data_IF_546947326249
#
_entry.id   IF_546947326249
#
_cell.length_a   1.000
_cell.length_b   1.000
_cell.length_c   1.000
_cell.angle_alpha   90.00
_cell.angle_beta   90.00
_cell.angle_gamma   90.00
#
_symmetry.space_group_name_H-M   'P 1'
#
loop_
_entity.id
_entity.type
_entity.pdbx_description
1 polymer ?
#
# COMPACT_ATOMS: atom_id res chain seq x y z
N UNK A 1 -36.40 5.46 -28.44
CA UNK A 1 -35.49 6.31 -28.12
C UNK A 1 -33.78 6.18 -27.86
N UNK A 2 -32.94 7.00 -28.59
CA UNK A 2 -31.86 5.83 -28.62
C UNK A 2 -31.16 5.81 -27.33
N UNK A 3 -30.45 4.28 -27.43
CA UNK A 3 -29.87 3.83 -26.03
C UNK A 3 -28.83 4.55 -25.90
N UNK A 4 -28.31 4.79 -26.83
CA UNK A 4 -26.95 6.02 -26.46
C UNK A 4 -27.47 7.83 -25.69
N UNK A 5 -28.45 7.78 -26.23
CA UNK A 5 -28.63 9.63 -25.85
C UNK A 5 -29.58 9.01 -24.19
N UNK A 6 -30.08 7.79 -23.90
CA UNK A 6 -30.74 7.86 -22.52
C UNK A 6 -28.99 7.41 -21.61
N UNK A 7 -28.25 6.65 -21.97
CA UNK A 7 -27.02 6.57 -21.10
C UNK A 7 -26.05 8.23 -21.27
N UNK A 8 -25.82 8.76 -22.07
CA UNK A 8 -25.59 10.54 -22.07
C UNK A 8 -26.41 10.92 -21.21
N UNK A 9 -27.75 10.99 -21.17
CA UNK A 9 -28.31 11.79 -20.13
C UNK A 9 -28.46 11.35 -18.76
N UNK A 10 -27.94 10.09 -18.88
CA UNK A 10 -27.58 9.38 -17.66
C UNK A 10 -26.64 10.56 -16.85
N UNK A 11 -25.37 10.29 -17.54
CA UNK A 11 -24.27 10.73 -17.67
C UNK A 11 -24.36 11.86 -17.04
N UNK A 12 -24.79 12.79 -17.73
CA UNK A 12 -24.93 14.27 -17.59
C UNK A 12 -25.47 14.75 -16.41
N UNK A 13 -26.53 13.50 -15.88
CA UNK A 13 -27.32 13.52 -14.52
C UNK A 13 -27.07 13.27 -13.45
N UNK A 14 -26.04 12.39 -13.36
CA UNK A 14 -25.25 11.93 -12.08
C UNK A 14 -23.69 12.71 -11.89
N UNK A 15 -23.52 13.37 -12.83
CA UNK A 15 -22.06 13.54 -12.77
C UNK A 15 -21.99 15.02 -11.74
N UNK A 16 -21.29 15.69 -11.06
CA UNK A 16 -21.01 16.34 -10.31
C UNK A 16 -19.39 16.75 -10.25
N UNK A 17 -19.12 17.69 -11.18
CA UNK A 17 -18.07 18.52 -11.48
C UNK A 17 -17.88 19.39 -12.83
N UNK A 18 -16.45 19.15 -13.47
CA UNK A 18 -15.97 20.31 -14.11
C UNK A 18 -16.23 19.40 -15.46
N UNK A 19 -16.56 20.40 -16.23
CA UNK A 19 -17.59 20.08 -17.73
C UNK A 19 -16.25 19.86 -18.61
N UNK A 20 -14.89 19.56 -18.65
CA UNK A 20 -13.79 19.23 -18.87
C UNK A 20 -13.74 17.51 -19.11
N UNK A 21 -14.38 16.88 -18.10
CA UNK A 21 -13.96 15.60 -17.30
C UNK A 21 -15.15 14.66 -18.43
N UNK A 22 -16.33 15.38 -18.21
CA UNK A 22 -17.52 14.86 -18.30
C UNK A 22 -17.07 14.71 -20.03
N UNK A 23 -16.29 15.82 -20.72
CA UNK A 23 -16.38 15.83 -22.32
C UNK A 23 -15.25 15.09 -22.61
N UNK A 24 -14.22 14.62 -21.43
CA UNK A 24 -13.10 13.59 -22.16
C UNK A 24 -13.82 12.78 -22.05
N UNK A 25 -14.72 12.03 -20.83
CA UNK A 25 -15.51 11.02 -21.20
C UNK A 25 -16.28 10.41 -22.22
N UNK A 26 -17.05 11.83 -22.59
CA UNK A 26 -18.52 11.65 -24.09
C UNK A 26 -17.12 11.57 -25.15
N UNK A 27 -15.94 12.00 -25.09
CA UNK A 27 -15.00 11.88 -26.39
C UNK A 27 -14.43 10.44 -26.54
N UNK A 28 -14.16 10.08 -25.22
CA UNK A 28 -13.73 8.41 -25.34
C UNK A 28 -15.06 7.65 -25.19
N UNK A 29 -16.26 7.63 -25.22
CA UNK A 29 -17.28 6.82 -25.21
C UNK A 29 -17.99 6.87 -26.76
N UNK A 30 -18.22 8.05 -27.39
CA UNK A 30 -18.82 8.29 -28.26
C UNK A 30 -17.71 8.66 -29.74
N UNK A 31 -16.91 9.07 -29.35
CA UNK A 31 -15.95 9.03 -30.54
C UNK A 31 -16.07 10.21 -31.65
N UNK A 32 -16.30 9.95 -32.68
CA UNK A 32 -16.61 11.49 -33.71
C UNK A 32 -17.95 12.18 -33.26
N UNK A 33 -18.91 11.72 -32.42
CA UNK A 33 -20.45 11.64 -32.29
C UNK A 33 -20.94 12.36 -30.98
N UNK A 34 -19.40 12.37 -30.52
CA UNK A 34 -19.47 13.17 -28.73
C UNK A 34 -20.39 14.91 -28.70
N UNK A 35 -19.88 15.69 -29.45
CA UNK A 35 -20.22 17.03 -29.58
C UNK A 35 -21.67 16.83 -29.79
N UNK A 36 -22.57 16.00 -30.75
CA UNK A 36 -23.97 15.73 -31.46
C UNK A 36 -24.53 15.16 -29.58
N UNK A 37 -23.57 13.88 -29.17
CA UNK A 37 -24.53 13.44 -27.72
C UNK A 37 -24.22 14.48 -26.74
N UNK A 38 -23.46 15.48 -26.62
CA UNK A 38 -23.21 16.39 -25.25
C UNK A 38 -24.35 17.53 -25.92
N UNK A 39 -24.71 18.00 -26.45
CA UNK A 39 -25.69 18.91 -27.33
C UNK A 39 -26.99 18.22 -26.79
N UNK A 40 -27.21 17.02 -27.38
CA UNK A 40 -28.62 16.23 -27.24
C UNK A 40 -29.06 16.07 -25.96
N UNK A 41 -27.89 15.40 -24.79
CA UNK A 41 -27.87 15.52 -23.85
C UNK A 41 -28.31 16.54 -22.73
N UNK A 42 -28.04 17.94 -23.14
CA UNK A 42 -28.16 19.81 -22.45
C UNK A 42 -29.94 18.98 -21.80
N UNK A 43 -30.39 19.57 -20.66
CA UNK A 43 -31.05 19.71 -19.79
C UNK A 43 -31.06 18.39 -19.52
N UNK A 44 -30.29 17.65 -18.89
CA UNK A 44 -30.76 16.31 -17.96
C UNK A 44 -30.88 16.15 -16.90
N UNK A 45 -31.63 15.54 -16.10
CA UNK A 45 -32.60 15.55 -14.94
C UNK A 45 -32.50 14.61 -13.99
N UNK A 46 -33.20 14.47 -13.06
CA UNK A 46 -33.39 13.05 -11.99
C UNK A 46 -34.28 12.12 -13.19
N UNK A 47 -35.18 12.04 -14.24
CA UNK A 47 -36.15 11.70 -14.62
C UNK A 47 -34.97 10.81 -15.35
N UNK A 48 -33.90 11.07 -16.14
CA UNK A 48 -33.29 10.56 -17.03
C UNK A 48 -32.39 9.39 -15.98
N UNK A 49 -32.05 9.50 -15.21
CA UNK A 49 -31.68 8.68 -14.20
C UNK A 49 -32.35 7.93 -14.03
N UNK A 50 -33.91 7.76 -13.98
CA UNK A 50 -35.02 6.93 -13.78
C UNK A 50 -35.54 6.25 -14.92
N UNK A 51 -35.08 6.64 -15.80
CA UNK A 51 -35.45 6.27 -17.67
C UNK A 51 -34.01 5.55 -17.78
N UNK A 52 -32.74 5.34 -17.66
CA UNK A 52 -32.02 4.36 -17.15
C UNK A 52 -32.00 3.24 -16.87
N UNK A 53 -32.34 3.82 -15.56
CA UNK A 53 -32.89 2.58 -14.47
C UNK A 53 -34.03 1.23 -15.09
N UNK A 54 -35.20 1.99 -15.72
CA UNK A 54 -36.16 1.48 -16.49
C UNK A 54 -35.79 0.66 -17.76
N UNK A 55 -34.52 0.82 -17.99
CA UNK A 55 -33.91 0.42 -19.41
C UNK A 55 -32.72 -0.44 -18.66
N UNK A 56 -32.48 -0.39 -17.84
CA UNK A 56 -30.58 -1.30 -17.50
C UNK A 56 -30.97 -2.75 -17.81
N UNK A 57 -31.73 -3.30 -18.84
CA UNK A 57 -31.52 -4.52 -19.34
C UNK A 57 -30.86 -4.36 -20.96
N UNK A 58 -31.53 -3.34 -21.92
CA UNK A 58 -30.72 -2.49 -23.08
C UNK A 58 -29.60 -2.20 -22.42
N UNK A 59 -29.54 -0.93 -21.64
CA UNK A 59 -27.99 -0.34 -21.56
C UNK A 59 -27.33 -1.43 -21.18
N UNK A 60 -27.99 -2.47 -20.43
CA UNK A 60 -26.27 -3.59 -20.12
C UNK A 60 -26.06 -4.19 -21.34
N UNK A 61 -27.06 -4.48 -22.42
CA UNK A 61 -26.41 -5.13 -23.78
C UNK A 61 -25.64 -3.93 -24.50
N UNK A 62 -26.04 -2.98 -24.41
CA UNK A 62 -25.31 -1.70 -25.43
C UNK A 62 -24.10 -1.62 -24.83
N UNK A 63 -23.70 -1.69 -23.63
CA UNK A 63 -22.52 -1.51 -22.76
C UNK A 63 -21.92 -2.98 -23.06
N UNK A 64 -22.69 -4.09 -22.99
CA UNK A 64 -21.44 -5.29 -23.40
C UNK A 64 -21.30 -5.50 -24.84
N UNK A 65 -22.12 -4.99 -26.06
CA UNK A 65 -21.47 -5.11 -27.08
C UNK A 65 -20.32 -3.78 -27.53
N UNK A 66 -20.20 -3.17 -26.92
CA UNK A 66 -18.86 -2.45 -26.69
C UNK A 66 -17.79 -3.24 -26.49
N UNK A 67 -17.78 -3.46 -25.75
CA UNK A 67 -16.63 -4.57 -24.77
C UNK A 67 -15.54 -5.57 -25.79
N UNK A 68 -14.70 -4.79 -26.01
CA UNK A 68 -13.06 -5.51 -27.04
C UNK A 68 -12.84 -6.28 -26.19
N UNK A 69 -12.31 -6.32 -24.89
CA UNK A 69 -11.49 -6.97 -23.92
C UNK A 69 -12.47 -7.28 -22.87
N UNK A 70 -12.87 -8.78 -23.18
CA UNK A 70 -13.67 -9.43 -21.68
C UNK A 70 -12.75 -9.36 -20.93
N UNK A 71 -11.69 -10.17 -20.85
CA UNK A 71 -10.73 -10.41 -19.89
C UNK A 71 -9.96 -9.29 -18.68
N UNK A 72 -10.07 -7.87 -19.34
CA UNK A 72 -10.11 -6.48 -18.60
C UNK A 72 -11.14 -5.94 -17.75
N UNK A 73 -12.23 -6.36 -18.83
CA UNK A 73 -13.65 -6.18 -18.37
C UNK A 73 -13.95 -6.94 -16.68
N UNK A 74 -13.55 -8.39 -17.16
CA UNK A 74 -14.02 -9.05 -16.07
C UNK A 74 -13.14 -8.96 -14.76
N UNK A 75 -11.56 -8.60 -14.96
CA UNK A 75 -10.61 -8.39 -14.06
C UNK A 75 -11.20 -6.87 -12.86
N UNK A 76 -11.42 -6.07 -14.07
CA UNK A 76 -12.27 -4.77 -13.37
C UNK A 76 -13.62 -5.22 -12.61
N UNK A 77 -14.33 -5.84 -13.13
CA UNK A 77 -15.83 -6.44 -12.15
C UNK A 77 -15.53 -6.99 -11.03
N UNK A 78 -14.09 -7.90 -11.12
CA UNK A 78 -14.27 -8.35 -9.77
C UNK A 78 -12.96 -8.19 -8.87
N UNK A 79 -12.33 -7.16 -8.91
CA UNK A 79 -11.44 -6.57 -8.37
C UNK A 79 -11.27 -5.61 -8.47
N UNK A 80 -11.42 -4.30 -9.60
CA UNK A 80 -11.31 -3.11 -9.82
C UNK A 80 -12.44 -2.10 -9.16
N UNK A 81 -13.71 -2.72 -9.25
CA UNK A 81 -14.46 -2.38 -8.76
C UNK A 81 -14.78 -1.82 -7.37
N UNK A 82 -14.31 -2.04 -6.50
CA UNK A 82 -13.82 -1.60 -4.93
C UNK A 82 -12.77 -0.63 -4.74
N UNK A 83 -12.58 0.62 -6.21
CA UNK A 83 -11.48 1.35 -6.26
C UNK A 83 -12.14 2.36 -6.51
N UNK A 84 -12.60 3.70 -6.52
CA UNK A 84 -13.27 4.90 -6.69
C UNK A 84 -12.90 5.93 -6.94
N UNK A 85 -11.70 6.38 -6.99
CA UNK A 85 -10.73 7.25 -7.25
C UNK A 85 -10.00 6.81 -8.37
N UNK A 86 -9.76 7.77 -9.75
CA UNK A 86 -9.21 7.72 -10.52
C UNK A 86 -8.12 7.07 -10.43
N UNK A 87 -7.65 7.67 -10.54
CA UNK A 87 -6.42 7.15 -10.01
C UNK A 87 -5.49 5.87 -8.99
N UNK A 88 -6.27 5.87 -8.52
CA UNK A 88 -6.46 4.21 -7.38
C UNK A 88 -6.63 3.41 -8.25
N UNK A 89 -7.94 3.43 -9.07
CA UNK A 89 -8.44 2.74 -9.72
C UNK A 89 -7.20 2.46 -10.86
N UNK A 90 -7.02 3.46 -11.84
CA UNK A 90 -5.62 3.41 -12.66
C UNK A 90 -4.39 2.77 -12.28
N UNK A 91 -3.84 3.04 -11.24
CA UNK A 91 -2.90 2.02 -10.79
C UNK A 91 -3.66 0.74 -10.51
N UNK A 92 -4.23 0.55 -9.48
CA UNK A 92 -4.89 -0.48 -9.11
C UNK A 92 -5.07 -1.42 -10.46
N UNK A 93 -5.58 -1.34 -11.51
CA UNK A 93 -5.30 -1.65 -13.16
C UNK A 93 -4.21 -2.50 -13.46
N UNK A 94 -3.19 -1.57 -13.34
CA UNK A 94 -1.75 -2.10 -13.50
C UNK A 94 -1.34 -2.69 -12.65
N UNK A 95 -1.40 -3.04 -11.33
CA UNK A 95 -1.16 -4.05 -10.36
C UNK A 95 -1.86 -5.42 -10.79
N UNK A 96 -2.62 -5.48 -11.25
CA UNK A 96 -3.72 -6.71 -12.49
C UNK A 96 -3.13 -7.13 -13.71
N UNK A 97 -1.79 -6.10 -13.92
CA UNK A 97 -1.27 -6.38 -15.59
C UNK A 97 -2.13 -5.54 -16.91
N UNK A 98 -3.12 -4.92 -16.43
CA UNK A 98 -3.67 -4.01 -17.16
C UNK A 98 -3.18 -2.27 -17.04
N UNK A 99 -2.32 -1.91 -17.65
CA UNK A 99 -1.94 -0.96 -18.41
C UNK A 99 -3.06 -0.13 -19.18
N UNK A 100 -3.26 1.62 -18.59
CA UNK A 100 -4.45 2.38 -19.50
C UNK A 100 -5.64 2.01 -19.69
N UNK A 101 -6.12 0.65 -18.25
CA UNK A 101 -7.53 -0.11 -18.39
C UNK A 101 -8.33 0.85 -18.77
N UNK A 102 -8.53 2.40 -17.76
CA UNK A 102 -9.68 3.22 -17.48
C UNK A 102 -10.08 3.67 -18.59
N UNK A 103 -9.13 3.79 -19.50
CA UNK A 103 -9.26 4.64 -20.53
C UNK A 103 -10.58 3.68 -21.54
N UNK A 104 -10.14 2.45 -21.98
CA UNK A 104 -10.72 1.40 -22.47
C UNK A 104 -12.39 1.00 -21.55
N UNK A 105 -12.48 0.80 -20.39
CA UNK A 105 -13.29 1.01 -19.55
C UNK A 105 -15.00 2.10 -19.91
N UNK A 106 -13.72 3.27 -19.50
CA UNK A 106 -15.15 4.56 -20.08
C UNK A 106 -15.36 4.32 -21.13
N UNK A 107 -14.54 4.21 -22.22
CA UNK A 107 -14.62 3.83 -23.83
C UNK A 107 -15.95 2.91 -24.05
N UNK A 108 -16.02 1.95 -23.49
CA UNK A 108 -16.98 1.07 -23.55
C UNK A 108 -18.23 1.21 -22.46
N UNK A 109 -18.11 2.01 -22.23
CA UNK A 109 -19.67 2.31 -20.51
C UNK A 109 -19.22 1.70 -19.70
N UNK A 110 -18.19 1.18 -19.64
CA UNK A 110 -18.32 0.27 -18.01
C UNK A 110 -18.16 0.84 -16.80
N UNK A 111 -17.22 2.01 -16.69
CA UNK A 111 -16.82 3.07 -16.31
C UNK A 111 -17.60 4.52 -16.45
N UNK A 112 -17.43 5.35 -15.66
CA UNK A 112 -18.25 6.80 -15.73
C UNK A 112 -17.18 7.50 -14.67
N UNK A 113 -17.23 8.89 -14.69
CA UNK A 113 -16.65 9.86 -13.71
C UNK A 113 -17.90 10.34 -13.17
N UNK A 114 -18.26 10.19 -12.06
CA UNK A 114 -19.39 11.07 -10.79
C UNK A 114 -18.88 12.13 -10.69
N UNK A 115 -17.62 12.50 -10.38
CA UNK A 115 -17.24 13.74 -9.90
C UNK A 115 -16.24 13.94 -10.73
N UNK A 116 -14.93 14.98 -10.38
CA UNK A 116 -13.69 15.28 -11.09
C UNK A 116 -12.32 13.99 -11.13
N UNK A 117 -12.67 13.33 -9.98
CA UNK A 117 -11.89 12.68 -9.43
C UNK A 117 -12.80 11.04 -9.01
N UNK A 118 -13.98 11.20 -8.65
CA UNK A 118 -14.67 10.03 -8.47
C UNK A 118 -14.82 9.02 -9.82
N UNK A 119 -14.62 7.61 -10.56
CA UNK A 119 -14.89 6.65 -11.04
C UNK A 119 -15.74 5.38 -10.46
N UNK A 120 -16.62 5.32 -10.63
CA UNK A 120 -17.59 3.78 -11.03
C UNK A 120 -18.29 3.31 -11.99
N UNK A 121 -18.89 2.19 -11.79
CA UNK A 121 -19.55 1.54 -12.80
C UNK A 121 -21.37 2.48 -12.67
N UNK A 122 -21.77 2.69 -13.16
CA UNK A 122 -23.38 3.36 -13.36
C UNK A 122 -23.94 1.63 -12.77
N UNK A 123 -25.05 1.98 -11.89
CA UNK A 123 -25.69 0.91 -10.90
C UNK A 123 -26.42 0.49 -11.70
N UNK A 124 -27.01 0.84 -13.44
CA UNK A 124 -27.93 -0.04 -14.11
C UNK A 124 -27.17 -1.46 -14.68
N UNK A 125 -25.75 -0.84 -14.30
CA UNK A 125 -24.48 -1.87 -14.89
C UNK A 125 -24.71 -3.32 -14.01
N UNK A 126 -25.28 -3.29 -12.78
CA UNK A 126 -24.64 -4.29 -11.76
C UNK A 126 -24.94 -5.81 -11.98
N UNK A 127 -26.44 -6.31 -13.17
CA UNK A 127 -26.18 -7.36 -13.82
C UNK A 127 -25.36 -8.05 -14.90
N UNK A 128 -24.29 -6.70 -15.27
CA UNK A 128 -23.09 -6.99 -16.44
C UNK A 128 -22.44 -7.26 -15.47
N UNK A 129 -22.01 -6.87 -14.44
CA UNK A 129 -20.44 -6.57 -13.48
C UNK A 129 -20.36 -8.30 -13.03
N UNK A 130 -22.08 -8.84 -12.68
CA UNK A 130 -21.78 -9.80 -12.01
C UNK A 130 -21.65 -11.16 -13.02
N UNK A 131 -21.95 -10.32 -14.16
CA UNK A 131 -21.71 -12.14 -14.92
C UNK A 131 -20.34 -11.50 -15.42
N UNK A 132 -19.56 -10.77 -15.68
CA UNK A 132 -18.30 -10.40 -16.24
C UNK A 132 -17.45 -10.88 -14.78
N UNK A 133 -18.46 -10.74 -13.64
CA UNK A 133 -17.31 -11.50 -12.38
C UNK A 133 -17.17 -12.89 -12.76
N UNK A 134 -18.06 -13.44 -12.92
CA UNK A 134 -18.29 -15.17 -13.34
C UNK A 134 -17.41 -15.63 -14.16
N UNK A 135 -16.66 -14.81 -15.00
CA UNK A 135 -15.98 -14.99 -16.13
C UNK A 135 -14.33 -14.63 -16.00
N UNK A 136 -14.07 -14.32 -14.48
CA UNK A 136 -13.15 -13.44 -13.96
C UNK A 136 -11.69 -14.79 -13.88
N UNK A 137 -10.77 -14.39 -14.54
CA UNK A 137 -9.53 -15.54 -14.32
C UNK A 137 -9.48 -15.34 -12.36
N UNK A 138 -8.94 -16.34 -11.97
CA UNK A 138 -8.56 -16.68 -10.94
C UNK A 138 -6.97 -16.06 -10.65
N UNK A 139 -6.73 -14.93 -10.24
CA UNK A 139 -5.32 -14.00 -9.61
C UNK A 139 -4.91 -14.98 -8.75
N UNK A 140 -3.60 -15.19 -9.04
CA UNK A 140 -3.08 -15.90 -7.92
C UNK A 140 -1.68 -15.23 -7.59
N UNK A 141 -1.51 -14.05 -6.75
CA UNK A 141 -0.50 -12.71 -7.14
C UNK A 141 0.77 -13.17 -5.55
N UNK A 142 1.92 -14.39 -5.82
CA UNK A 142 2.12 -14.71 -4.99
C UNK A 142 2.64 -13.83 -3.40
N UNK A 143 1.83 -13.25 -2.65
CA UNK A 143 2.57 -12.39 -1.48
C UNK A 143 4.25 -12.95 -1.17
N UNK A 144 4.48 -14.02 -0.89
CA UNK A 144 5.86 -14.08 -0.38
C UNK A 144 7.43 -13.58 -2.06
N UNK A 145 6.70 -12.79 -2.76
CA UNK A 145 7.10 -12.23 -3.46
C UNK A 145 8.02 -10.74 -2.79
N UNK A 146 7.10 -10.33 -1.92
CA UNK A 146 7.99 -9.71 -0.76
C UNK A 146 9.50 -9.64 -0.04
N UNK A 147 9.71 -11.23 -0.27
CA UNK A 147 11.09 -11.65 0.42
C UNK A 147 12.21 -10.93 -0.85
N UNK A 148 12.04 -11.04 -2.25
CA UNK A 148 12.67 -10.80 -3.07
C UNK A 148 13.34 -9.02 -2.91
N UNK A 149 12.37 -8.19 -1.63
CA UNK A 149 12.45 -7.08 -1.52
C UNK A 149 13.32 -6.92 -0.05
N UNK A 150 13.56 -8.31 0.48
CA UNK A 150 13.81 -8.48 1.60
C UNK A 150 15.52 -7.37 2.12
N UNK A 151 16.11 -7.82 0.56
CA UNK A 151 17.31 -6.89 0.54
C UNK A 151 17.57 -4.85 0.78
N UNK A 152 15.45 -4.35 0.75
CA UNK A 152 15.74 -3.36 0.79
C UNK A 152 15.23 -2.61 1.83
N UNK A 153 15.23 -3.07 3.39
CA UNK A 153 14.64 -2.42 4.52
C UNK A 153 13.96 -0.77 4.18
N UNK A 154 14.42 -0.01 3.61
CA UNK A 154 13.77 1.22 3.82
C UNK A 154 12.43 1.38 2.56
N UNK A 155 11.94 0.72 2.01
CA UNK A 155 11.19 -0.25 1.15
C UNK A 155 10.23 -0.51 1.47
N UNK A 156 10.32 -1.60 2.45
CA UNK A 156 9.88 -2.02 3.67
C UNK A 156 9.17 -2.18 4.74
N UNK A 157 9.90 -0.91 5.02
CA UNK A 157 9.33 0.10 6.19
C UNK A 157 8.39 0.65 5.51
N UNK A 158 8.53 1.71 4.57
CA UNK A 158 7.49 2.46 4.15
C UNK A 158 6.22 1.61 4.07
N UNK A 159 6.56 0.85 2.97
CA UNK A 159 5.26 -0.04 3.08
C UNK A 159 4.37 -0.71 4.61
N UNK A 160 5.19 -1.05 5.48
CA UNK A 160 4.78 -1.62 6.38
C UNK A 160 3.98 -0.15 7.20
N UNK A 161 4.47 0.78 7.16
CA UNK A 161 4.07 2.28 8.03
C UNK A 161 2.88 2.50 7.34
N UNK A 162 2.61 2.22 5.65
CA UNK A 162 1.65 3.18 5.60
C UNK A 162 0.31 1.79 5.12
N UNK A 163 0.77 0.61 5.33
CA UNK A 163 -0.31 -0.47 5.16
C UNK A 163 -0.87 -0.52 6.79
N UNK A 164 -0.25 -0.17 7.38
CA UNK A 164 -0.41 0.24 9.19
C UNK A 164 -1.30 1.50 8.97
N UNK A 165 -0.93 2.44 8.49
CA UNK A 165 -1.64 3.51 8.99
C UNK A 165 -0.82 4.59 9.90
N UNK A 166 0.21 3.59 10.14
CA UNK A 166 1.26 4.38 11.32
C UNK A 166 2.63 4.78 11.06
N UNK A 167 2.85 5.39 9.36
CA UNK A 167 4.19 5.83 8.85
C UNK A 167 4.17 7.14 9.48
N UNK A 168 5.72 7.43 9.79
CA UNK A 168 6.50 8.67 10.78
C UNK A 168 7.43 8.54 9.53
N UNK A 169 7.15 9.98 8.91
CA UNK A 169 8.07 10.58 8.20
C UNK A 169 9.09 11.21 8.57
N UNK A 170 9.32 11.71 9.37
CA UNK A 170 10.81 12.31 10.72
C UNK A 170 11.03 11.36 10.68
N UNK A 171 10.71 10.06 11.40
CA UNK A 171 11.38 9.03 11.43
C UNK A 171 11.98 8.11 10.79
N UNK A 172 11.40 8.28 9.63
CA UNK A 172 11.72 7.62 8.04
C UNK A 172 13.01 8.65 7.98
N UNK A 173 13.21 9.54 7.61
CA UNK A 173 14.18 10.65 7.11
C UNK A 173 15.25 10.53 7.98
N UNK A 174 15.17 10.13 9.53
CA UNK A 174 16.05 9.79 10.73
C UNK A 174 16.95 8.48 10.29
N UNK A 175 16.31 7.35 9.66
CA UNK A 175 16.72 6.12 9.51
C UNK A 175 17.11 5.79 7.64
N UNK A 176 16.40 6.49 6.93
CA UNK A 176 16.64 5.88 5.90
C UNK A 176 16.56 7.27 4.80
N UNK A 177 16.26 7.97 5.16
CA UNK A 177 17.02 9.65 4.45
C UNK A 177 15.72 10.12 3.36
N UNK A 178 15.67 10.68 2.57
CA UNK A 178 13.96 10.77 1.47
C UNK A 178 13.29 10.42 1.25
N UNK A 179 11.99 10.36 1.85
CA UNK A 179 10.30 9.76 1.34
C UNK A 179 10.76 8.88 -0.02
N UNK A 180 11.06 7.98 -0.96
CA UNK A 180 10.91 7.90 -1.94
C UNK A 180 9.49 8.62 -2.65
N UNK A 181 9.33 9.50 -3.99
CA UNK A 181 8.20 9.47 -4.30
C UNK A 181 7.45 8.72 -5.27
N UNK A 182 8.10 7.62 -5.57
CA UNK A 182 7.19 6.32 -6.05
C UNK A 182 7.85 5.34 -5.24
N UNK A 183 7.21 4.25 -4.87
CA UNK A 183 7.27 2.85 -4.73
C UNK A 183 6.92 1.88 -5.01
N UNK A 184 6.99 0.77 -6.00
CA UNK A 184 7.07 -0.07 -6.21
C UNK A 184 7.23 -1.47 -5.58
N UNK A 185 5.98 -2.19 -5.64
CA UNK A 185 6.98 -3.74 -4.98
C UNK A 185 5.97 -4.85 -5.48
N UNK A 186 6.29 -4.63 -6.95
CA UNK A 186 6.03 -5.89 -8.43
C UNK A 186 4.76 -5.52 -8.56
N UNK A 187 3.81 -6.76 -8.73
CA UNK A 187 2.53 -6.14 -8.30
C UNK A 187 1.61 -6.15 -7.08
N UNK A 188 2.29 -6.10 -6.25
CA UNK A 188 1.66 -6.09 -4.85
C UNK A 188 1.15 -5.10 -4.36
N UNK A 189 1.90 -3.73 -4.72
CA UNK A 189 1.74 -2.85 -4.07
C UNK A 189 2.38 -1.48 -4.63
N UNK A 190 2.06 -0.05 -4.87
CA UNK A 190 2.39 0.85 -5.91
C UNK A 190 2.37 2.05 -4.74
N UNK A 191 3.00 3.04 -4.44
CA UNK A 191 2.85 3.91 -3.50
C UNK A 191 3.38 5.30 -4.24
N UNK A 192 2.28 6.32 -4.24
CA UNK A 192 2.92 7.77 -4.54
C UNK A 192 1.91 8.95 -3.77
N UNK A 193 2.94 10.01 -3.85
CA UNK A 193 2.51 10.88 -2.65
C UNK A 193 1.06 11.71 -2.82
N UNK A 194 0.67 11.41 -4.00
CA UNK A 194 -0.53 12.29 -4.94
C UNK A 194 -1.67 11.41 -4.36
N UNK A 195 -1.86 10.15 -4.31
CA UNK A 195 -2.57 9.01 -3.76
C UNK A 195 -2.85 7.97 -2.84
N UNK A 196 -1.28 7.89 -2.30
CA UNK A 196 -1.38 7.06 -1.05
C UNK A 196 -0.68 5.71 -1.59
N UNK A 197 -1.18 4.64 -0.53
CA UNK A 197 -0.37 3.21 -0.90
C UNK A 197 -1.90 2.39 -2.00
N UNK A 198 -1.76 2.21 -3.12
CA UNK A 198 -2.54 1.19 -3.63
C UNK A 198 -1.76 -0.42 -3.39
N UNK A 199 -2.91 -1.17 -3.10
CA UNK A 199 -2.38 -2.41 -2.90
C UNK A 199 -3.24 -3.16 -4.16
N UNK A 200 -2.36 -4.46 -4.63
CA UNK A 200 -3.45 -5.02 -5.41
C UNK A 200 -4.87 -5.51 -5.13
N UNK A 201 -6.11 -5.40 -5.78
CA UNK A 201 -7.08 -5.48 -5.42
C UNK A 201 -7.56 -6.87 -5.43
N UNK A 202 -6.71 -7.54 -5.68
CA UNK A 202 -6.71 -9.07 -5.16
C UNK A 202 -6.76 -9.48 -4.13
N UNK A 203 -5.97 -8.76 -3.02
CA UNK A 203 -5.98 -8.66 -1.85
C UNK A 203 -6.16 -7.78 -0.91
N UNK A 204 -6.52 -7.28 0.48
CA UNK A 204 -6.63 -6.61 1.00
C UNK A 204 -4.89 -6.21 1.90
N UNK A 205 -5.05 -4.50 2.41
CA UNK A 205 -3.96 -4.11 3.10
C UNK A 205 -3.78 -4.70 4.05
N UNK A 206 -4.89 -5.33 4.50
CA UNK A 206 -4.29 -6.35 5.87
C UNK A 206 -3.90 -7.46 5.53
N UNK A 207 -4.16 -8.47 4.51
CA UNK A 207 -3.87 -9.38 4.21
C UNK A 207 -1.99 -9.40 3.59
N UNK A 208 -1.63 -7.97 2.85
CA UNK A 208 -0.20 -7.48 2.96
C UNK A 208 0.37 -7.42 3.92
N UNK A 209 -0.14 -6.87 4.82
CA UNK A 209 0.36 -6.55 6.07
C UNK A 209 1.02 -7.96 6.84
N UNK A 210 -0.08 -8.76 6.60
CA UNK A 210 0.36 -10.02 7.76
C UNK A 210 1.67 -10.82 6.95
N UNK A 211 1.87 -10.56 5.89
CA UNK A 211 2.67 -11.51 5.26
C UNK A 211 4.15 -10.77 5.57
N UNK A 212 3.95 -9.68 5.27
CA UNK A 212 5.35 -8.59 5.41
C UNK A 212 5.62 -8.54 6.86
N UNK A 213 5.01 -9.13 8.06
CA UNK A 213 5.02 -9.03 9.45
C UNK A 213 5.47 -10.81 10.04
N UNK A 214 5.23 -11.67 8.93
CA UNK A 214 5.54 -12.56 8.52
C UNK A 214 7.25 -13.03 8.31
N UNK A 215 7.37 -12.21 7.70
CA UNK A 215 8.40 -12.11 7.06
C UNK A 215 9.54 -11.43 7.72
N UNK A 216 9.22 -10.40 8.43
CA UNK A 216 9.79 -9.54 9.34
C UNK A 216 10.32 -10.76 10.52
N UNK A 217 9.27 -11.05 10.87
CA UNK A 217 9.39 -12.32 12.23
C UNK A 217 10.48 -13.15 12.25
N UNK A 218 10.86 -13.84 10.93
CA UNK A 218 11.13 -14.75 10.07
C UNK A 218 13.00 -14.23 10.46
N UNK A 219 12.81 -13.13 9.99
CA UNK A 219 14.46 -12.26 9.69
C UNK A 219 15.00 -11.87 11.30
N UNK A 220 13.92 -11.17 11.77
CA UNK A 220 14.23 -10.71 13.79
C UNK A 220 14.55 -11.98 14.65
N UNK A 221 14.00 -13.27 14.18
CA UNK A 221 14.39 -14.36 14.54
C UNK A 221 15.92 -14.64 14.80
N UNK A 222 16.07 -14.92 13.12
CA UNK A 222 17.62 -14.78 12.53
C UNK A 222 18.64 -14.37 13.02
N UNK A 223 18.29 -13.35 13.60
CA UNK A 223 19.08 -12.08 13.97
C UNK A 223 19.27 -12.04 15.62
N UNK A 224 18.14 -12.28 15.95
CA UNK A 224 17.66 -12.68 17.62
C UNK A 224 19.23 -14.21 17.82
N UNK A 225 19.06 -14.90 17.12
CA UNK A 225 20.23 -16.40 16.84
C UNK A 225 21.26 -15.75 16.97
N UNK A 226 21.49 -14.41 15.76
CA UNK A 226 22.95 -14.42 15.16
C UNK A 226 23.83 -13.34 16.90
N UNK A 227 23.21 -12.57 17.19
CA UNK A 227 23.13 -11.71 18.25
C UNK A 227 23.60 -12.59 19.56
N UNK A 228 23.19 -13.63 20.13
CA UNK A 228 23.23 -14.95 21.08
C UNK A 228 22.94 -13.84 22.44
N UNK A 229 22.01 -13.15 22.18
CA UNK A 229 21.97 -12.64 23.78
C UNK A 229 21.10 -13.70 24.53
N UNK A 230 21.02 -12.94 26.22
CA UNK A 230 20.66 -13.86 27.28
C UNK A 230 19.53 -13.57 27.90
N UNK A 231 18.21 -13.80 27.56
CA UNK A 231 17.23 -14.14 27.77
C UNK A 231 15.87 -14.23 26.99
N UNK A 232 14.79 -13.99 27.36
CA UNK A 232 13.87 -14.40 26.66
C UNK A 232 13.81 -13.65 25.54
N UNK A 233 13.27 -14.25 24.58
CA UNK A 233 12.75 -13.52 23.24
C UNK A 233 11.55 -14.13 22.83
N UNK A 234 10.68 -13.07 22.30
CA UNK A 234 9.13 -13.34 21.46
C UNK A 234 9.51 -12.38 20.66
N UNK A 235 8.35 -12.07 19.50
CA UNK A 235 8.19 -11.55 18.91
C UNK A 235 6.81 -10.85 18.63
N UNK A 236 7.01 -9.24 18.59
CA UNK A 236 5.28 -8.49 19.30
C UNK A 236 4.58 -8.42 18.09
N UNK A 237 3.88 -8.76 17.97
CA UNK A 237 2.70 -8.54 16.76
C UNK A 237 2.67 -6.72 17.07
N UNK A 238 2.10 -6.40 17.97
CA UNK A 238 1.80 -4.97 17.74
C UNK A 238 2.84 -4.33 17.97
N UNK A 239 4.10 -4.77 18.57
CA UNK A 239 5.53 -4.01 18.03
C UNK A 239 6.14 -4.14 16.43
N UNK A 240 5.62 -4.91 16.02
CA UNK A 240 5.89 -5.37 14.61
C UNK A 240 7.59 -5.82 14.80
N UNK A 241 8.02 -5.82 15.87
CA UNK A 241 9.65 -6.81 16.12
C UNK A 241 10.11 -7.45 16.96
N UNK A 242 10.92 -8.22 17.00
CA UNK A 242 11.80 -9.17 17.73
C UNK A 242 11.85 -8.44 19.45
N UNK A 243 11.60 -8.70 20.24
CA UNK A 243 12.02 -8.26 21.98
C UNK A 243 12.45 -9.72 22.32
N UNK A 244 13.93 -9.08 22.96
CA UNK A 244 14.24 -9.90 23.96
C UNK A 244 14.54 -9.29 24.79
N UNK A 245 14.21 -9.40 26.24
CA UNK A 245 13.63 -9.06 26.99
C UNK A 245 15.34 -9.80 28.25
N UNK A 246 16.30 -8.52 28.48
CA UNK A 246 17.05 -8.88 29.45
C UNK A 246 16.97 -8.49 30.76
N UNK A 247 17.72 -9.47 32.00
CA UNK A 247 17.70 -9.27 33.08
C UNK A 247 19.09 -9.65 33.72
N UNK A 248 19.80 -8.79 34.31
CA UNK A 248 21.77 -8.97 33.94
C UNK A 248 21.83 -9.10 35.65
N UNK A 249 21.06 -8.58 36.46
CA UNK A 249 21.47 -8.35 37.79
C UNK A 249 20.80 -7.91 38.85
N UNK A 250 19.43 -8.14 38.27
CA UNK A 250 18.19 -7.37 38.93
C UNK A 250 17.99 -6.23 39.65
N UNK A 251 18.98 -5.25 38.76
CA UNK A 251 18.62 -3.39 38.77
C UNK A 251 18.03 -3.01 37.30
N UNK A 252 17.30 -2.06 37.96
CA UNK A 252 16.28 -2.06 36.43
C UNK A 252 17.50 -1.08 35.82
N UNK A 253 18.59 -0.70 35.67
CA UNK A 253 19.06 -0.03 35.07
C UNK A 253 19.72 -0.70 33.74
N UNK A 254 20.14 -2.09 34.40
CA UNK A 254 20.80 -3.07 33.30
C UNK A 254 19.26 -4.02 32.34
N UNK A 255 18.44 -4.35 33.44
CA UNK A 255 17.12 -5.07 32.80
C UNK A 255 16.11 -4.12 31.70
N UNK A 256 15.78 -4.51 30.59
CA UNK A 256 15.63 -3.92 29.87
C UNK A 256 15.12 -4.53 28.36
N UNK A 257 14.65 -3.68 27.10
CA UNK A 257 14.09 -4.25 26.11
C UNK A 257 15.15 -4.38 24.97
N UNK A 258 15.75 -5.66 24.20
CA UNK A 258 16.34 -5.12 22.69
C UNK A 258 15.25 -5.24 21.79
N UNK A 259 14.83 -4.62 20.90
CA UNK A 259 13.92 -4.38 20.04
C UNK A 259 14.41 -4.69 18.97
N UNK A 260 14.68 -6.03 17.87
CA UNK A 260 15.40 -6.50 17.09
C UNK A 260 14.16 -6.40 15.98
N UNK A 261 14.36 -5.03 15.29
CA UNK A 261 13.75 -4.58 14.18
C UNK A 261 14.76 -4.93 12.58
N UNK A 262 14.21 -5.67 11.45
CA UNK A 262 15.03 -5.77 10.64
C UNK A 262 15.31 -4.68 10.05
N UNK A 263 14.12 -4.60 9.55
CA UNK A 263 13.50 -2.93 9.15
C UNK A 263 12.81 -2.07 9.92
N UNK A 264 12.52 -0.73 9.99
CA UNK A 264 12.14 0.17 11.09
C UNK A 264 10.81 -0.05 11.11
N UNK A 265 10.00 -0.31 12.34
CA UNK A 265 8.24 -0.55 12.87
C UNK A 265 8.37 1.00 13.17
N UNK A 266 7.47 1.72 12.62
CA UNK A 266 6.33 2.88 12.98
C UNK A 266 5.47 2.36 14.68
N UNK A 267 5.00 1.51 14.64
CA UNK A 267 4.49 1.19 15.99
C UNK A 267 4.76 1.92 16.70
N UNK A 268 3.30 2.49 17.10
CA UNK A 268 3.18 3.33 18.21
C UNK A 268 3.52 2.63 19.42
N UNK A 269 3.26 1.66 19.56
CA UNK A 269 3.74 0.37 20.96
C UNK A 269 5.06 0.18 21.37
N UNK A 270 5.84 0.27 19.75
CA UNK A 270 7.74 0.17 20.44
C UNK A 270 7.52 1.79 20.78
N UNK A 271 7.70 2.66 20.13
CA UNK A 271 7.67 4.04 20.63
C UNK A 271 6.95 4.72 21.93
N UNK A 272 6.34 4.06 22.23
CA UNK A 272 5.50 4.46 23.71
C UNK A 272 6.59 3.61 24.75
N UNK A 273 7.22 2.79 24.64
CA UNK A 273 7.64 1.30 25.67
C UNK A 273 9.23 1.90 26.10
N UNK A 274 9.92 3.13 25.30
CA UNK A 274 11.47 3.25 25.77
C UNK A 274 12.21 3.65 26.91
N UNK A 275 11.65 2.75 27.94
CA UNK A 275 12.32 3.04 29.08
C UNK A 275 13.38 1.92 29.21
N UNK A 276 14.61 2.19 29.21
CA UNK A 276 15.93 1.47 28.59
C UNK A 276 15.54 0.03 27.55
N UNK A 277 15.61 0.92 26.46
CA UNK A 277 15.36 0.10 25.47
C UNK A 277 16.42 0.47 24.12
N UNK A 278 17.45 -0.94 24.13
CA UNK A 278 18.26 -0.57 22.81
C UNK A 278 17.33 -0.53 21.02
N UNK A 279 17.80 -0.28 20.55
CA UNK A 279 17.13 -0.74 19.01
C UNK A 279 18.23 -1.33 18.35
N UNK A 280 17.72 -2.42 17.87
CA UNK A 280 18.54 -3.36 16.33
C UNK A 280 17.44 -3.42 15.14
N UNK A 281 18.62 -2.49 14.00
CA UNK A 281 17.88 -2.62 12.77
C UNK A 281 18.75 -3.35 11.95
N UNK A 282 18.77 -4.28 11.12
CA UNK A 282 19.31 -4.39 10.13
C UNK A 282 19.57 -3.36 8.73
N UNK A 283 21.08 -3.35 8.40
CA UNK A 283 20.94 -2.10 7.54
C UNK A 283 22.88 -1.40 7.86
N UNK A 284 22.93 -0.06 7.20
CA UNK A 284 24.35 0.63 7.31
C UNK A 284 23.33 1.49 8.48
N UNK A 285 24.27 2.50 9.33
CA UNK A 285 24.01 3.61 9.90
C UNK A 285 24.05 4.61 8.98
N UNK A 286 22.75 5.75 8.94
CA UNK A 286 22.39 6.51 7.84
C UNK A 286 23.83 7.88 8.15
N UNK A 287 24.09 8.28 7.04
CA UNK A 287 25.04 9.71 7.53
C UNK A 287 24.75 10.65 7.92
N UNK A 288 25.18 11.02 9.03
CA UNK A 288 24.73 12.32 9.86
C UNK A 288 24.29 12.08 10.96
N UNK A 289 23.70 10.72 11.21
CA UNK A 289 22.82 9.94 12.72
C UNK A 289 23.88 9.63 13.62
N UNK A 290 24.56 10.80 14.23
CA UNK A 290 25.45 10.70 15.32
C UNK A 290 24.90 10.31 17.04
N UNK A 291 23.95 10.62 17.15
CA UNK A 291 23.01 10.05 18.60
C UNK A 291 21.31 10.12 18.64
N UNK A 292 21.10 9.75 18.87
CA UNK A 292 19.60 9.28 18.47
C UNK A 292 18.53 9.28 20.51
N UNK A 293 17.52 9.03 20.23
CA UNK A 293 16.90 9.58 22.10
C UNK A 293 16.93 7.93 22.63
N UNK A 294 17.42 7.16 22.35
CA UNK A 294 17.88 5.37 22.88
C UNK A 294 18.76 5.13 21.72
N UNK A 295 19.92 4.10 22.58
CA UNK A 295 20.56 3.09 21.34
C UNK A 295 20.32 2.21 20.72
N UNK A 296 20.96 2.87 19.16
CA UNK A 296 20.60 2.18 18.15
C UNK A 296 22.10 1.47 17.68
N UNK A 297 21.68 -0.09 17.16
CA UNK A 297 22.81 -0.75 16.93
C UNK A 297 22.28 -0.87 15.01
N UNK A 298 23.18 -0.84 14.02
CA UNK A 298 22.87 -1.36 13.10
C UNK A 298 23.77 -2.67 12.51
N UNK A 299 23.25 -3.41 12.09
CA UNK A 299 23.91 -4.74 11.76
C UNK A 299 23.64 -5.04 10.33
N UNK A 300 24.69 -5.06 9.65
CA UNK A 300 25.06 -5.96 8.58
C UNK A 300 26.66 -6.64 8.49
N UNK A 301 26.12 -7.59 7.58
CA UNK A 301 27.28 -8.55 7.32
C UNK A 301 28.25 -8.96 8.49
N UNK A 302 28.49 -9.08 9.61
CA UNK A 302 29.14 -9.06 11.09
C UNK A 302 29.87 -7.35 11.06
N UNK A 303 29.33 -6.83 10.68
CA UNK A 303 29.86 -4.83 11.21
C UNK A 303 28.59 -4.67 12.02
N UNK A 304 28.79 -4.72 13.16
CA UNK A 304 27.84 -3.25 13.94
C UNK A 304 28.41 -1.94 13.94
N UNK A 305 27.63 -1.26 13.49
CA UNK A 305 27.32 0.39 13.96
C UNK A 305 26.76 0.71 14.60
N UNK A 306 27.27 1.41 16.32
CA UNK A 306 26.15 1.72 17.17
C UNK A 306 26.11 3.29 17.46
N UNK A 307 24.96 3.92 17.54
CA UNK A 307 24.84 5.09 18.00
C UNK A 307 24.19 5.30 19.42
N UNK A 308 25.12 6.09 19.70
CA UNK A 308 25.09 6.27 21.29
C UNK A 308 23.93 6.75 21.26
N UNK A 309 22.58 6.88 22.82
CA UNK A 309 21.51 7.88 23.09
C UNK A 309 21.77 9.10 23.52
N UNK A 310 21.33 9.48 23.85
CA UNK A 310 21.33 10.96 24.16
C UNK A 310 21.83 11.51 25.72
N UNK A 311 21.32 10.23 26.46
CA UNK A 311 21.40 9.67 28.04
C UNK A 311 22.04 8.63 28.16
N UNK A 312 23.34 8.15 28.49
CA UNK A 312 24.06 6.97 28.83
C UNK A 312 23.14 5.96 28.94
N UNK A 313 23.08 4.65 28.64
CA UNK A 313 22.78 3.69 29.13
C UNK A 313 23.66 2.42 29.19
N UNK A 314 23.67 1.90 30.27
CA UNK A 314 24.46 0.83 30.42
C UNK A 314 23.92 -0.62 29.74
N UNK A 315 22.84 -0.57 29.59
CA UNK A 315 22.34 -1.79 28.82
C UNK A 315 22.89 -1.52 27.17
N UNK A 316 23.18 -0.10 26.82
CA UNK A 316 23.86 -0.06 25.58
C UNK A 316 25.17 -0.61 25.23
N UNK A 317 25.95 -0.21 26.59
CA UNK A 317 27.27 -0.72 26.82
C UNK A 317 27.41 -2.19 27.12
N UNK A 318 26.51 -2.91 27.69
CA UNK A 318 26.15 -4.56 28.06
C UNK A 318 25.92 -5.30 26.67
N UNK A 319 25.02 -4.37 25.61
CA UNK A 319 24.80 -5.34 24.46
C UNK A 319 26.00 -5.16 23.22
N UNK A 320 26.90 -3.96 23.43
CA UNK A 320 27.99 -3.55 22.91
C UNK A 320 29.41 -4.74 23.33
N UNK A 321 29.94 -5.28 24.39
CA UNK A 321 30.08 -6.00 24.95
C UNK A 321 29.50 -7.21 24.26
N UNK A 322 28.53 -7.58 24.50
CA UNK A 322 28.31 -8.95 23.58
C UNK A 322 28.38 -9.27 22.05
N UNK A 323 28.38 -7.97 21.33
CA UNK A 323 28.82 -7.80 19.84
C UNK A 323 30.02 -8.38 19.74
N UNK A 324 31.26 -7.62 20.72
CA UNK A 324 32.26 -8.07 20.56
C UNK A 324 32.31 -9.81 20.74
N UNK A 325 32.01 -10.62 22.02
CA UNK A 325 32.01 -11.46 22.16
C UNK A 325 31.46 -12.47 21.06
N UNK A 326 30.63 -12.20 20.63
CA UNK A 326 29.62 -12.37 19.49
C UNK A 326 30.73 -12.49 18.05
N UNK A 327 31.78 -11.79 18.18
CA UNK A 327 32.48 -11.68 17.05
C UNK A 327 32.29 -10.62 15.53
N UNK A 328 31.38 -9.99 16.21
CA UNK A 328 30.81 -8.70 15.37
C UNK A 328 32.12 -7.83 15.35
N UNK A 329 32.36 -7.05 13.87
CA UNK A 329 33.28 -6.08 14.49
C UNK A 329 32.28 -4.56 14.38
N UNK A 330 32.76 -3.59 15.98
CA UNK A 330 31.88 -2.69 16.28
C UNK A 330 32.61 -1.63 16.10
N UNK A 331 31.90 -0.45 15.18
CA UNK A 331 32.06 1.01 15.12
C UNK A 331 31.19 1.55 15.96
N UNK A 332 31.56 2.54 16.94
CA UNK A 332 31.19 3.33 17.49
C UNK A 332 31.09 4.67 17.06
N UNK A 333 30.19 5.82 17.40
CA UNK A 333 30.12 7.33 17.11
C UNK A 333 29.92 8.09 18.24
#
# INVERSE_FOLDING_TARGET
>A
MDLHLIEARYQRAVFKGRSEVAIRDFMLRYGERWEEMWEASSGASEEDVKAAEDKAGELRELVASRIDDVETAALYAAYGRSLSVERELELGMELLGRHSALEKLIRWGLVMHFSDEVVAAPPYLAGLLLELMRNSPRLDVDLWQLEAFAHDPPSLALLEGLLSGEFDEELHRIFYGEVPRELRIGKIAVYTPDVGIVVNPVYSPEEVLEVLVELKRRRAYALSKALALHGEYEFSSEARCGLHYLSLDGSAEKSGVVAICPWLSYSRKLWRKLRNVVLVVEGQRPPGLTSFKIGVVFIKGGEAEVVKPQLPSKLLEYIVDILYSAGFFVSES
#
